data_IF_773778301197
#
_entry.id   IF_773778301197
#
_cell.length_a   1.000
_cell.length_b   1.000
_cell.length_c   1.000
_cell.angle_alpha   90.00
_cell.angle_beta   90.00
_cell.angle_gamma   90.00
#
_symmetry.space_group_name_H-M   'P 1'
#
loop_
_entity.id
_entity.type
_entity.pdbx_description
1 polymer ?
#
# COMPACT_ATOMS: atom_id res chain seq x y z
N UNK A 1 62.31 5.85 30.09
CA UNK A 1 62.12 4.38 29.95
C UNK A 1 60.28 4.15 29.09
N UNK A 2 60.81 4.04 27.90
CA UNK A 2 60.09 2.71 27.05
C UNK A 2 58.71 2.57 27.14
N UNK A 3 58.03 2.15 26.30
CA UNK A 3 58.29 2.02 25.13
C UNK A 3 57.11 2.34 24.00
N UNK A 4 57.19 2.94 22.57
CA UNK A 4 55.72 3.18 21.70
C UNK A 4 55.16 1.72 21.72
N UNK A 5 53.79 1.82 21.07
CA UNK A 5 53.22 0.95 19.62
C UNK A 5 52.61 1.91 18.90
N UNK A 6 52.11 1.26 17.66
CA UNK A 6 52.17 2.36 16.45
C UNK A 6 51.09 1.14 15.28
N UNK A 7 50.29 1.77 14.97
CA UNK A 7 49.51 1.32 13.44
C UNK A 7 49.66 0.06 12.84
N UNK A 8 48.18 -0.84 13.43
CA UNK A 8 48.24 -1.32 12.01
C UNK A 8 46.33 -1.70 12.34
N UNK A 9 45.83 -1.65 11.37
CA UNK A 9 45.74 -1.99 9.85
C UNK A 9 45.16 -1.34 8.93
N UNK A 10 45.42 -1.05 7.61
CA UNK A 10 45.11 -0.94 6.41
C UNK A 10 45.67 -1.85 5.65
N UNK A 11 44.70 -2.59 5.18
CA UNK A 11 45.28 -3.77 3.86
C UNK A 11 44.66 -5.31 4.23
N UNK A 12 43.35 -4.89 3.44
CA UNK A 12 43.01 -6.96 2.97
C UNK A 12 42.44 -6.64 1.87
N UNK A 13 42.17 -5.71 0.94
CA UNK A 13 41.43 -6.35 -0.27
C UNK A 13 41.44 -7.25 -1.06
N UNK A 14 40.92 -8.36 -1.03
CA UNK A 14 40.62 -9.53 -1.47
C UNK A 14 40.36 -9.26 -3.05
N UNK A 15 41.17 -9.10 -4.19
CA UNK A 15 41.19 -9.27 -5.24
C UNK A 15 40.56 -11.14 -5.73
N UNK A 16 38.83 -10.64 -6.33
CA UNK A 16 38.70 -12.12 -6.87
C UNK A 16 39.26 -12.27 -8.34
N UNK A 17 39.54 -13.50 -8.39
CA UNK A 17 39.99 -14.41 -9.24
C UNK A 17 38.83 -14.22 -10.50
N UNK A 18 39.73 -13.92 -12.03
CA UNK A 18 39.09 -13.69 -13.27
C UNK A 18 38.18 -14.89 -13.46
N UNK A 19 38.45 -15.67 -12.87
CA UNK A 19 37.35 -17.45 -13.43
C UNK A 19 35.99 -16.78 -12.61
N UNK A 20 36.36 -16.44 -10.98
CA UNK A 20 34.95 -16.56 -10.38
C UNK A 20 34.41 -15.57 -10.48
N UNK A 21 34.74 -14.17 -11.59
CA UNK A 21 33.89 -13.11 -12.15
C UNK A 21 33.12 -13.55 -13.27
N UNK A 22 33.74 -15.05 -13.93
CA UNK A 22 32.87 -15.49 -15.09
C UNK A 22 31.51 -15.90 -14.99
N UNK A 23 31.64 -16.78 -14.16
CA UNK A 23 30.87 -17.84 -13.64
C UNK A 23 29.35 -17.04 -12.77
N UNK A 24 29.72 -15.59 -12.22
CA UNK A 24 28.64 -15.01 -11.56
C UNK A 24 28.49 -14.10 -12.79
N UNK A 25 28.99 -14.21 -14.10
CA UNK A 25 28.25 -13.21 -15.20
C UNK A 25 27.79 -14.63 -16.25
N UNK A 26 27.98 -15.69 -16.74
CA UNK A 26 27.00 -16.73 -17.23
C UNK A 26 25.76 -17.07 -16.47
N UNK A 27 25.93 -16.88 -15.42
CA UNK A 27 24.84 -17.55 -14.55
C UNK A 27 23.62 -16.44 -14.48
N UNK A 28 23.87 -15.13 -14.38
CA UNK A 28 22.48 -13.96 -15.02
C UNK A 28 22.61 -14.59 -16.03
N UNK A 29 23.54 -14.84 -17.48
CA UNK A 29 23.30 -14.70 -18.80
C UNK A 29 22.25 -15.87 -19.58
N UNK A 30 22.19 -16.92 -18.25
CA UNK A 30 21.31 -18.12 -18.69
C UNK A 30 19.86 -17.91 -17.85
N UNK A 31 19.33 -17.25 -17.43
CA UNK A 31 17.95 -16.86 -16.87
C UNK A 31 17.28 -16.16 -18.04
N UNK A 32 18.35 -15.08 -19.12
CA UNK A 32 17.80 -14.03 -20.15
C UNK A 32 17.37 -14.39 -21.61
N UNK A 33 16.96 -15.73 -21.37
CA UNK A 33 16.57 -16.26 -22.54
C UNK A 33 15.99 -17.84 -22.48
N UNK A 34 14.82 -17.95 -22.22
CA UNK A 34 13.73 -18.88 -23.55
C UNK A 34 12.12 -18.84 -23.55
N UNK A 35 11.43 -17.90 -24.72
CA UNK A 35 10.10 -17.84 -24.52
C UNK A 35 10.04 -17.49 -26.05
N UNK A 36 9.54 -18.58 -26.77
CA UNK A 36 9.21 -18.99 -27.92
C UNK A 36 8.59 -20.31 -28.44
N UNK A 37 7.86 -20.50 -29.63
CA UNK A 37 7.10 -22.08 -29.61
C UNK A 37 5.92 -22.37 -29.09
N UNK A 38 4.83 -21.95 -29.35
CA UNK A 38 3.97 -22.70 -30.64
C UNK A 38 3.45 -23.84 -30.29
N UNK A 39 2.19 -24.08 -30.26
CA UNK A 39 1.38 -25.01 -30.74
C UNK A 39 1.32 -25.18 -32.08
N UNK A 40 1.25 -26.63 -31.61
CA UNK A 40 0.86 -27.63 -33.20
C UNK A 40 -0.28 -28.41 -33.25
N UNK A 41 -1.31 -29.14 -34.02
CA UNK A 41 -2.22 -30.21 -33.70
C UNK A 41 -1.77 -31.44 -33.97
N UNK A 42 -2.39 -32.43 -32.89
CA UNK A 42 -2.70 -33.54 -33.69
C UNK A 42 -3.94 -34.15 -32.94
N UNK A 43 -4.19 -35.87 -33.55
CA UNK A 43 -5.56 -36.35 -33.14
C UNK A 43 -5.68 -37.44 -32.42
N UNK A 44 -6.93 -37.99 -31.57
CA UNK A 44 -7.48 -39.32 -31.90
C UNK A 44 -7.03 -40.50 -31.69
N UNK A 45 -7.67 -41.60 -30.87
CA UNK A 45 -8.80 -41.69 -30.86
C UNK A 45 -9.23 -42.64 -29.65
N UNK A 46 -11.00 -43.22 -29.46
CA UNK A 46 -12.23 -43.49 -30.48
C UNK A 46 -13.18 -43.89 -29.45
N UNK A 47 -14.56 -44.76 -29.29
CA UNK A 47 -15.33 -44.84 -28.68
C UNK A 47 -15.64 -46.38 -28.52
N UNK A 48 -16.92 -46.66 -27.80
CA UNK A 48 -18.25 -47.05 -28.36
C UNK A 48 -19.60 -46.34 -27.43
N UNK A 49 -20.46 -46.45 -27.80
CA UNK A 49 -21.98 -46.00 -28.03
C UNK A 49 -22.97 -47.08 -27.01
N UNK A 50 -24.19 -46.74 -27.11
CA UNK A 50 -25.67 -46.09 -27.15
C UNK A 50 -26.22 -45.71 -26.41
N UNK A 51 -27.49 -44.75 -26.25
CA UNK A 51 -28.71 -45.02 -27.32
C UNK A 51 -29.79 -44.05 -27.50
N UNK A 52 -30.40 -43.51 -28.54
CA UNK A 52 -32.01 -43.01 -28.98
C UNK A 52 -31.93 -41.64 -28.44
N UNK A 53 -33.15 -40.59 -28.92
CA UNK A 53 -33.77 -40.43 -29.87
C UNK A 53 -34.39 -39.35 -30.51
N UNK A 54 -34.16 -39.06 -31.91
CA UNK A 54 -35.49 -38.49 -32.57
C UNK A 54 -35.59 -36.78 -32.10
N UNK A 55 -35.56 -35.94 -33.12
CA UNK A 55 -36.08 -36.34 -34.59
C UNK A 55 -35.68 -34.84 -35.52
N UNK A 56 -35.66 -34.84 -36.50
CA UNK A 56 -36.18 -33.91 -37.96
C UNK A 56 -35.56 -32.62 -37.94
N UNK A 57 -35.19 -32.20 -38.81
CA UNK A 57 -34.82 -30.60 -39.84
C UNK A 57 -36.02 -30.23 -41.22
N UNK A 58 -35.89 -29.82 -41.93
CA UNK A 58 -35.31 -28.20 -41.80
C UNK A 58 -37.25 -27.45 -42.28
N UNK A 59 -36.37 -26.09 -42.62
CA UNK A 59 -36.56 -25.38 -44.29
C UNK A 59 -37.60 -24.21 -44.08
N UNK A 60 -36.37 -23.31 -44.99
CA UNK A 60 -36.99 -22.19 -46.29
C UNK A 60 -37.41 -21.10 -45.68
N UNK A 61 -37.48 -19.73 -46.28
CA UNK A 61 -37.44 -18.68 -45.87
C UNK A 61 -38.44 -17.86 -46.70
N UNK A 62 -39.32 -16.98 -47.12
CA UNK A 62 -40.09 -15.86 -48.10
C UNK A 62 -40.49 -14.95 -47.44
N UNK A 63 -40.25 -14.30 -48.38
CA UNK A 63 -40.29 -12.64 -47.97
C UNK A 63 -41.47 -11.90 -48.45
N UNK A 64 -41.98 -10.41 -47.35
CA UNK A 64 -42.94 -9.31 -47.35
C UNK A 64 -43.57 -8.81 -46.66
N UNK A 65 -43.38 -7.64 -46.52
CA UNK A 65 -42.81 -6.26 -47.06
C UNK A 65 -42.58 -4.96 -46.87
N UNK A 66 -42.39 -3.71 -47.87
CA UNK A 66 -42.40 -2.42 -47.28
C UNK A 66 -43.63 -1.78 -46.64
N UNK A 67 -43.21 -0.45 -46.02
CA UNK A 67 -42.75 0.93 -46.86
C UNK A 67 -42.56 2.02 -45.67
N UNK A 68 -41.26 2.78 -46.27
CA UNK A 68 -41.29 3.94 -45.55
C UNK A 68 -41.92 4.86 -44.65
N UNK A 69 -40.77 6.15 -44.37
CA UNK A 69 -40.82 7.22 -44.37
C UNK A 69 -39.61 7.44 -44.08
N UNK A 70 -38.52 9.09 -44.71
CA UNK A 70 -37.81 9.05 -44.20
C UNK A 70 -37.54 10.75 -43.86
N UNK A 71 -36.85 11.47 -43.40
CA UNK A 71 -36.25 12.47 -43.54
C UNK A 71 -35.07 12.69 -42.23
N UNK A 72 -33.99 13.38 -43.09
CA UNK A 72 -32.56 13.23 -42.38
C UNK A 72 -32.29 14.65 -41.63
N UNK A 73 -31.14 14.32 -40.55
CA UNK A 73 -30.63 15.17 -39.58
C UNK A 73 -30.71 16.90 -39.98
N UNK A 74 -30.38 17.38 -38.95
CA UNK A 74 -29.12 18.19 -38.74
C UNK A 74 -28.21 18.00 -37.65
N UNK A 75 -26.78 17.80 -37.77
CA UNK A 75 -26.20 17.82 -36.48
C UNK A 75 -25.66 19.23 -35.35
N UNK A 76 -26.67 19.46 -34.95
CA UNK A 76 -26.46 20.79 -33.52
C UNK A 76 -25.74 20.74 -32.71
N UNK A 77 -24.34 21.48 -32.85
CA UNK A 77 -23.98 22.52 -32.09
C UNK A 77 -23.08 21.90 -30.11
N UNK A 78 -22.15 21.89 -30.40
CA UNK A 78 -20.83 21.51 -29.42
C UNK A 78 -21.55 22.77 -28.40
N UNK A 79 -22.28 22.91 -27.49
CA UNK A 79 -22.13 24.03 -26.27
C UNK A 79 -21.21 23.39 -25.49
N UNK A 80 -20.14 24.36 -24.50
CA UNK A 80 -19.49 23.94 -23.37
C UNK A 80 -20.54 23.58 -22.19
N UNK A 81 -19.81 22.97 -21.53
CA UNK A 81 -20.66 22.69 -20.76
C UNK A 81 -19.77 23.18 -19.43
N UNK A 82 -20.46 23.97 -18.68
CA UNK A 82 -19.55 24.84 -17.33
C UNK A 82 -19.00 23.90 -17.22
N UNK A 83 -17.36 24.20 -16.97
CA UNK A 83 -16.15 24.12 -16.10
C UNK A 83 -16.59 24.60 -14.97
N UNK A 84 -17.25 23.38 -13.94
CA UNK A 84 -17.78 23.74 -12.81
C UNK A 84 -16.28 23.34 -11.91
N UNK A 85 -15.86 24.57 -12.17
CA UNK A 85 -14.35 24.97 -11.05
C UNK A 85 -15.07 24.97 -9.65
N UNK A 86 -15.90 24.34 -9.26
CA UNK A 86 -15.91 24.00 -7.61
C UNK A 86 -15.16 22.43 -7.86
N UNK A 87 -13.82 22.51 -7.49
CA UNK A 87 -13.38 21.51 -6.44
C UNK A 87 -13.38 21.70 -5.27
N UNK A 88 -14.32 21.40 -4.64
CA UNK A 88 -15.35 21.08 -3.23
C UNK A 88 -14.35 20.33 -2.53
N UNK A 89 -13.38 21.03 -1.56
CA UNK A 89 -12.45 20.14 -1.08
C UNK A 89 -13.28 19.05 -0.39
N UNK A 90 -13.71 18.23 -0.60
CA UNK A 90 -13.56 16.94 -0.12
C UNK A 90 -13.25 16.57 0.87
N UNK A 91 -13.53 16.79 2.30
CA UNK A 91 -12.78 16.65 3.85
C UNK A 91 -12.86 15.18 3.83
N UNK A 92 -11.44 14.75 4.20
CA UNK A 92 -11.43 13.06 4.20
C UNK A 92 -12.58 12.40 5.55
N UNK A 93 -13.14 11.55 4.53
CA UNK A 93 -14.53 10.85 5.63
C UNK A 93 -13.72 10.23 7.25
N UNK A 94 -12.88 10.13 7.43
CA UNK A 94 -12.18 9.84 8.54
C UNK A 94 -12.03 10.68 9.66
N UNK A 95 -11.21 11.96 9.00
CA UNK A 95 -11.10 12.89 10.26
C UNK A 95 -12.42 13.37 10.81
N UNK A 96 -13.50 13.31 9.97
CA UNK A 96 -14.98 13.98 10.33
C UNK A 96 -15.67 12.80 11.49
N UNK A 97 -15.03 12.01 11.11
CA UNK A 97 -15.76 11.12 12.03
C UNK A 97 -14.96 11.08 13.73
N UNK A 98 -14.20 11.96 14.02
CA UNK A 98 -13.02 12.04 15.52
C UNK A 98 -13.14 13.45 15.86
N UNK A 99 -14.61 14.07 15.97
CA UNK A 99 -14.63 15.72 16.05
C UNK A 99 -13.65 15.98 17.79
N UNK A 100 -14.06 15.03 19.01
CA UNK A 100 -13.45 15.49 20.07
C UNK A 100 -12.30 15.51 19.84
N UNK A 101 -11.86 14.61 19.33
CA UNK A 101 -9.97 14.69 19.20
C UNK A 101 -9.34 15.18 17.97
N UNK A 102 -9.84 15.15 16.48
CA UNK A 102 -9.15 16.08 16.06
C UNK A 102 -10.33 17.49 15.32
N UNK A 103 -10.48 18.68 16.18
CA UNK A 103 -11.21 19.28 16.22
C UNK A 103 -11.11 19.95 15.15
N UNK A 104 -9.68 20.51 14.76
CA UNK A 104 -9.08 20.89 13.24
C UNK A 104 -8.94 20.57 11.96
N UNK A 105 -9.29 19.24 12.00
CA UNK A 105 -9.41 18.50 10.79
C UNK A 105 -7.81 17.79 10.43
N UNK A 106 -7.48 17.48 9.14
CA UNK A 106 -6.40 17.26 9.02
C UNK A 106 -5.44 18.50 8.80
N UNK A 107 -4.23 18.32 7.91
CA UNK A 107 -2.90 19.41 7.71
C UNK A 107 -3.77 19.90 6.35
N UNK A 108 -3.68 21.25 6.13
CA UNK A 108 -3.14 21.94 6.79
C UNK A 108 -3.37 22.39 8.38
N UNK A 109 -5.25 22.66 7.93
CA UNK A 109 -5.85 23.28 9.18
C UNK A 109 -5.47 23.01 10.48
N UNK A 110 -5.32 21.23 10.66
CA UNK A 110 -4.84 20.73 12.15
C UNK A 110 -3.26 19.70 12.06
N UNK A 111 -2.65 19.70 12.65
CA UNK A 111 -1.90 18.63 12.94
C UNK A 111 -1.69 17.67 12.36
N UNK A 112 -0.28 17.32 11.52
CA UNK A 112 -0.50 15.79 11.60
C UNK A 112 -0.47 14.58 12.44
N UNK A 113 0.97 14.86 13.30
CA UNK A 113 0.48 13.92 14.79
C UNK A 113 -0.97 14.18 15.47
N UNK A 114 -1.29 12.92 15.86
CA UNK A 114 -2.82 12.49 16.41
C UNK A 114 -2.05 11.67 17.57
N UNK A 115 -2.60 12.88 18.66
CA UNK A 115 -2.72 12.22 20.20
C UNK A 115 -3.17 10.71 20.61
N UNK A 116 -2.83 9.87 20.23
CA UNK A 116 -3.63 8.27 20.46
C UNK A 116 -4.31 7.86 21.10
N UNK A 117 -3.87 8.34 22.71
CA UNK A 117 -4.62 8.11 23.51
C UNK A 117 -6.05 8.81 23.41
N UNK A 118 -6.30 10.14 23.30
CA UNK A 118 -7.68 10.92 22.71
C UNK A 118 -8.55 10.07 21.79
N UNK A 119 -7.87 9.82 20.84
CA UNK A 119 -8.34 9.23 19.57
C UNK A 119 -8.67 7.85 20.01
N UNK A 120 -8.45 7.24 21.08
CA UNK A 120 -9.01 6.02 21.07
C UNK A 120 -9.93 5.70 22.16
N UNK A 121 -10.26 6.76 23.19
CA UNK A 121 -11.18 7.10 23.83
C UNK A 121 -12.47 7.54 23.01
N UNK A 122 -12.35 8.19 22.11
CA UNK A 122 -13.67 8.03 21.29
C UNK A 122 -13.76 7.21 20.40
N UNK A 123 -12.76 6.80 19.73
CA UNK A 123 -12.70 5.49 19.22
C UNK A 123 -13.67 3.86 20.10
N UNK A 124 -13.19 4.10 20.88
CA UNK A 124 -14.12 3.32 22.09
C UNK A 124 -15.87 3.82 22.40
N UNK A 125 -15.71 4.76 22.83
CA UNK A 125 -17.04 5.86 22.16
C UNK A 125 -18.22 5.52 21.27
N UNK A 126 -17.59 5.84 20.16
CA UNK A 126 -18.25 5.48 18.99
C UNK A 126 -18.72 3.97 18.65
N UNK A 127 -17.82 3.16 19.22
CA UNK A 127 -17.96 1.56 18.52
C UNK A 127 -18.72 1.59 19.98
N UNK A 128 -19.18 1.64 21.09
CA UNK A 128 -20.09 1.35 21.83
C UNK A 128 -21.32 1.53 21.64
N UNK A 129 -21.33 3.57 21.12
CA UNK A 129 -22.59 3.53 20.04
C UNK A 129 -23.11 2.86 18.89
N UNK A 130 -22.28 2.58 18.20
CA UNK A 130 -22.14 1.44 17.25
C UNK A 130 -22.70 -0.11 17.69
N UNK A 131 -22.89 -0.64 18.27
CA UNK A 131 -22.94 -1.89 18.96
C UNK A 131 -24.49 -2.33 18.47
N UNK A 132 -24.62 -3.08 18.52
CA UNK A 132 -25.82 -3.71 17.48
C UNK A 132 -26.91 -4.44 18.70
N UNK A 133 -26.61 -4.57 19.70
CA UNK A 133 -27.43 -4.51 21.20
C UNK A 133 -28.16 -3.15 21.29
N UNK A 134 -27.58 -1.97 21.36
CA UNK A 134 -28.17 -0.58 21.50
C UNK A 134 -29.18 -0.53 20.69
N UNK A 135 -29.20 -1.04 19.39
CA UNK A 135 -30.90 -1.26 18.59
C UNK A 135 -31.35 -2.14 19.35
N UNK A 136 -32.40 -1.59 19.84
CA UNK A 136 -33.36 -2.63 20.57
C UNK A 136 -33.94 -3.93 20.09
N UNK A 137 -34.59 -5.19 20.61
CA UNK A 137 -34.86 -6.58 20.28
C UNK A 137 -35.74 -6.58 18.72
N UNK A 138 -36.61 -5.53 18.58
CA UNK A 138 -37.20 -5.47 17.50
C UNK A 138 -36.50 -4.66 16.27
N UNK A 139 -34.98 -4.37 15.89
CA UNK A 139 -34.31 -3.63 14.61
C UNK A 139 -34.18 -4.16 13.69
N UNK A 140 -34.85 -4.02 12.81
CA UNK A 140 -34.86 -4.59 11.12
C UNK A 140 -33.75 -5.62 10.73
N UNK A 141 -33.21 -6.03 9.88
CA UNK A 141 -32.06 -6.45 9.02
C UNK A 141 -31.14 -5.18 8.71
N UNK A 142 -31.88 -4.54 7.81
CA UNK A 142 -31.74 -3.18 7.43
C UNK A 142 -30.62 -2.30 8.38
N UNK A 143 -31.38 -2.33 9.86
CA UNK A 143 -30.80 -1.50 11.10
C UNK A 143 -29.11 -1.84 11.35
N UNK A 144 -29.50 -3.53 11.71
CA UNK A 144 -28.19 -4.02 11.78
C UNK A 144 -27.20 -4.58 11.29
N UNK A 145 -27.35 -4.18 9.47
CA UNK A 145 -26.75 -4.41 8.42
C UNK A 145 -26.12 -2.47 8.39
N UNK A 146 -26.52 -1.51 8.94
CA UNK A 146 -26.44 -0.42 9.08
C UNK A 146 -25.29 -0.22 9.85
N UNK A 147 -25.99 -0.66 11.11
CA UNK A 147 -24.63 -0.62 12.25
C UNK A 147 -23.39 -1.49 12.15
N UNK A 148 -23.53 -2.05 11.45
CA UNK A 148 -22.41 -3.31 11.17
C UNK A 148 -21.65 -2.13 10.17
N UNK A 149 -21.70 -2.24 8.84
CA UNK A 149 -20.99 -1.15 8.05
C UNK A 149 -20.42 -0.08 9.04
N UNK A 150 -21.13 0.65 9.57
CA UNK A 150 -20.73 1.84 10.37
C UNK A 150 -19.16 1.54 11.58
N UNK A 151 -19.37 0.68 12.18
CA UNK A 151 -18.53 -0.18 12.84
C UNK A 151 -17.29 -0.61 12.51
N UNK A 152 -17.76 -1.04 10.70
CA UNK A 152 -16.52 -1.33 10.06
C UNK A 152 -15.64 -0.11 9.76
N UNK A 153 -16.42 1.04 8.96
CA UNK A 153 -15.64 2.32 8.84
C UNK A 153 -15.16 3.04 10.19
N UNK A 154 -15.45 3.15 11.29
CA UNK A 154 -14.85 3.15 12.60
C UNK A 154 -13.21 2.42 12.89
N UNK A 155 -13.77 1.24 12.83
CA UNK A 155 -12.48 0.22 13.10
C UNK A 155 -11.45 0.99 11.65
N UNK A 156 -11.56 0.79 10.85
CA UNK A 156 -10.57 1.53 9.23
C UNK A 156 -10.24 2.22 10.06
N UNK A 157 -11.06 3.45 10.12
CA UNK A 157 -10.72 5.04 10.10
C UNK A 157 -9.85 5.17 11.49
N UNK A 158 -10.16 4.27 12.65
CA UNK A 158 -9.21 4.11 13.75
C UNK A 158 -8.15 3.52 13.47
N UNK A 159 -7.93 2.43 12.40
CA UNK A 159 -6.80 2.08 12.23
C UNK A 159 -5.88 2.57 11.09
N UNK A 160 -6.43 3.57 10.39
CA UNK A 160 -5.57 4.15 9.42
C UNK A 160 -5.39 5.25 9.98
N UNK A 161 -5.96 5.96 11.17
CA UNK A 161 -5.80 7.55 11.54
C UNK A 161 -4.36 6.88 12.85
N UNK A 162 -4.26 5.61 13.67
CA UNK A 162 -3.66 5.59 14.47
C UNK A 162 -2.21 5.64 14.16
N UNK A 163 -1.97 4.77 12.53
CA UNK A 163 -0.95 4.56 12.25
C UNK A 163 -0.11 5.47 11.22
N UNK A 164 0.37 6.40 11.59
CA UNK A 164 1.83 6.95 10.82
C UNK A 164 1.83 6.97 9.39
N UNK A 165 2.30 5.73 8.84
CA UNK A 165 1.71 5.64 7.58
C UNK A 165 1.01 5.54 6.95
N UNK A 166 -0.21 4.65 7.51
CA UNK A 166 -1.90 4.68 7.08
C UNK A 166 -1.82 6.20 7.08
N UNK A 167 -1.39 6.76 8.04
CA UNK A 167 -2.13 8.18 8.24
C UNK A 167 -1.67 9.37 6.49
N UNK A 168 0.02 9.13 6.49
CA UNK A 168 0.51 9.22 5.63
C UNK A 168 -0.29 9.18 3.85
N UNK A 169 -0.44 7.87 3.61
CA UNK A 169 -0.55 7.69 2.45
C UNK A 169 -2.20 8.42 2.36
N UNK A 170 -3.21 7.73 3.61
CA UNK A 170 -4.49 8.47 3.17
C UNK A 170 -4.40 10.10 3.17
N UNK A 171 -3.73 10.63 3.64
CA UNK A 171 -3.74 11.92 3.35
C UNK A 171 -3.31 12.24 2.15
N UNK A 172 -2.27 11.80 1.44
CA UNK A 172 -1.41 12.19 -0.10
C UNK A 172 -2.74 11.40 -1.09
N UNK A 173 -3.22 10.37 -1.07
CA UNK A 173 -4.47 9.66 -1.80
C UNK A 173 -6.00 10.58 -1.62
N UNK A 174 -6.00 10.90 -0.41
CA UNK A 174 -7.55 12.26 -0.43
C UNK A 174 -7.13 13.51 -0.74
N UNK A 175 -6.15 14.04 -0.40
CA UNK A 175 -5.95 15.88 -0.75
C UNK A 175 -4.99 15.81 -2.33
N UNK A 176 -4.50 15.20 -2.60
CA UNK A 176 -3.52 14.96 -3.94
C UNK A 176 -3.32 14.27 -4.83
N UNK A 177 -4.11 12.97 -4.48
CA UNK A 177 -4.98 12.23 -5.27
C UNK A 177 -3.00 10.63 -5.63
N UNK A 178 -2.66 10.85 -4.67
CA UNK A 178 -1.11 10.32 -4.89
C UNK A 178 -1.97 9.07 -3.78
N UNK A 179 -1.88 7.95 -4.93
CA UNK A 179 -1.47 6.35 -4.50
C UNK A 179 -0.13 5.94 -3.54
N UNK A 180 0.07 5.53 -2.64
CA UNK A 180 1.32 5.06 -1.96
C UNK A 180 0.99 4.01 -1.33
N UNK A 181 -0.43 3.44 -1.46
CA UNK A 181 -0.93 2.11 -0.39
C UNK A 181 -0.58 0.77 -1.46
N UNK A 182 0.35 0.48 -1.73
CA UNK A 182 0.82 -0.61 -2.69
C UNK A 182 2.65 -0.86 -3.12
N UNK A 183 2.97 -1.95 -2.55
CA UNK A 183 4.54 -1.74 -3.03
C UNK A 183 5.34 -1.56 -4.57
N UNK A 184 4.13 -1.58 -5.56
CA UNK A 184 4.49 -0.81 -7.08
C UNK A 184 4.42 0.28 -6.74
N UNK A 185 3.16 0.71 -6.12
CA UNK A 185 3.57 2.52 -5.91
C UNK A 185 4.53 3.16 -5.56
N UNK A 186 4.76 2.93 -4.43
CA UNK A 186 5.84 3.44 -3.86
C UNK A 186 7.60 2.57 -4.49
N UNK A 187 7.24 2.13 -5.52
CA UNK A 187 8.44 1.32 -6.24
C UNK A 187 8.94 2.78 -7.43
N UNK A 188 8.08 3.58 -7.75
CA UNK A 188 8.30 4.69 -8.96
C UNK A 188 9.05 5.83 -8.03
N UNK A 189 9.25 5.74 -6.84
CA UNK A 189 10.08 6.86 -6.18
C UNK A 189 11.27 6.59 -6.04
N UNK A 190 12.51 6.32 -6.64
CA UNK A 190 14.06 5.57 -6.26
C UNK A 190 13.96 6.37 -4.86
N UNK A 191 14.13 4.94 -3.75
CA UNK A 191 14.78 5.66 -2.54
C UNK A 191 16.46 5.92 -2.61
N UNK A 192 16.70 7.05 -1.71
CA UNK A 192 17.99 7.68 -1.50
C UNK A 192 18.77 6.33 -1.04
N UNK A 193 20.13 6.80 -1.79
CA UNK A 193 21.41 5.50 -1.39
C UNK A 193 21.59 5.05 -0.02
N UNK A 194 21.66 6.64 0.87
CA UNK A 194 21.69 6.66 2.36
C UNK A 194 21.29 5.97 2.96
N UNK A 195 19.29 6.53 3.00
CA UNK A 195 18.64 5.34 3.35
C UNK A 195 18.33 3.73 3.39
N UNK A 196 18.55 3.47 1.92
CA UNK A 196 18.84 2.27 1.55
C UNK A 196 19.93 1.09 1.96
N UNK A 197 21.20 1.97 2.48
CA UNK A 197 22.33 1.43 3.24
C UNK A 197 22.20 1.69 5.01
N UNK A 198 21.27 2.67 5.12
CA UNK A 198 20.83 2.65 6.77
C UNK A 198 19.82 1.64 6.78
N UNK A 199 18.98 1.22 6.11
CA UNK A 199 17.90 -0.26 6.22
C UNK A 199 19.31 -1.40 6.26
N UNK A 200 19.92 -1.52 4.94
CA UNK A 200 20.64 -2.77 5.16
C UNK A 200 21.40 -3.08 6.41
N UNK A 201 22.26 -1.98 6.90
CA UNK A 201 22.96 -1.66 8.00
C UNK A 201 21.47 -2.60 9.50
N UNK A 202 20.42 -1.57 9.33
CA UNK A 202 19.52 -2.20 10.30
C UNK A 202 19.06 -3.66 10.34
N UNK A 203 19.46 -4.34 9.17
CA UNK A 203 18.63 -5.77 8.98
C UNK A 203 19.48 -6.46 9.32
N UNK A 204 20.86 -6.35 8.92
CA UNK A 204 21.79 -6.94 9.62
C UNK A 204 22.12 -6.95 11.17
N UNK A 205 21.94 -5.88 11.81
CA UNK A 205 21.97 -6.11 13.57
C UNK A 205 20.98 -6.74 13.72
N UNK A 206 19.49 -6.82 13.03
CA UNK A 206 18.17 -7.82 13.27
C UNK A 206 18.72 -8.89 13.08
N UNK A 207 19.07 -9.64 12.07
CA UNK A 207 19.96 -10.99 11.74
C UNK A 207 20.72 -11.42 12.75
N UNK A 208 21.90 -10.40 13.25
CA UNK A 208 23.00 -10.76 13.93
C UNK A 208 22.57 -10.94 15.32
N UNK A 209 21.51 -10.34 16.24
CA UNK A 209 21.30 -10.13 16.91
C UNK A 209 21.17 -11.85 18.09
N UNK A 210 21.36 -11.42 19.61
CA UNK A 210 21.42 -12.73 20.14
C UNK A 210 20.43 -12.84 21.28
N UNK A 211 20.18 -11.18 22.09
CA UNK A 211 19.40 -11.24 22.79
C UNK A 211 18.37 -9.93 22.38
N UNK A 212 17.52 -9.77 23.00
CA UNK A 212 16.54 -8.82 22.81
C UNK A 212 17.22 -7.04 23.26
N UNK A 213 18.10 -7.60 24.06
CA UNK A 213 18.84 -6.60 24.38
C UNK A 213 19.91 -5.37 23.42
N UNK A 214 20.44 -6.67 22.32
CA UNK A 214 21.23 -6.02 20.97
C UNK A 214 20.50 -5.29 20.11
N UNK A 215 19.13 -5.31 20.34
CA UNK A 215 18.05 -4.53 19.38
C UNK A 215 17.74 -3.30 19.95
N UNK A 216 18.00 -2.63 21.41
CA UNK A 216 17.37 -1.45 21.74
C UNK A 216 17.91 0.02 21.61
N UNK A 217 19.31 -0.57 21.13
CA UNK A 217 19.84 0.68 20.55
C UNK A 217 19.44 1.16 19.19
N UNK A 218 18.89 -0.11 18.59
CA UNK A 218 18.53 0.14 16.97
C UNK A 218 17.08 0.63 17.37
N UNK A 219 16.36 0.05 18.18
CA UNK A 219 14.66 0.44 18.65
C UNK A 219 14.97 2.08 18.65
N UNK A 220 15.52 2.43 19.62
CA UNK A 220 15.70 4.23 20.15
C UNK A 220 16.01 4.97 18.69
N UNK A 221 16.97 4.69 18.13
CA UNK A 221 17.59 5.65 16.73
C UNK A 221 16.55 4.80 15.75
N UNK A 222 15.69 3.70 15.56
CA UNK A 222 15.04 4.32 14.31
C UNK A 222 13.05 5.15 14.76
N UNK A 223 13.04 4.71 16.28
CA UNK A 223 11.85 5.66 16.65
C UNK A 223 12.69 7.05 17.06
N UNK A 224 13.47 7.60 16.88
CA UNK A 224 13.60 8.59 16.66
C UNK A 224 13.75 8.73 15.31
N UNK A 225 14.07 7.83 13.88
CA UNK A 225 13.88 8.43 12.67
C UNK A 225 12.89 8.63 11.77
N UNK A 226 11.99 7.71 13.11
CA UNK A 226 10.09 7.69 12.67
C UNK A 226 9.88 9.72 13.23
N UNK A 227 10.02 9.83 14.09
CA UNK A 227 9.30 11.38 14.39
C UNK A 227 9.96 12.11 13.78
N UNK A 228 11.44 11.90 13.35
CA UNK A 228 11.73 12.91 12.24
C UNK A 228 11.24 12.88 10.92
N UNK A 229 10.67 11.99 10.72
CA UNK A 229 10.01 11.53 9.40
C UNK A 229 8.65 11.79 9.77
N UNK A 230 7.80 12.07 10.60
CA UNK A 230 6.48 12.79 11.05
C UNK A 230 6.66 14.18 11.13
N UNK A 231 7.92 14.67 11.75
CA UNK A 231 7.65 15.85 11.70
C UNK A 231 8.20 16.60 10.29
N UNK A 232 8.96 15.97 9.40
CA UNK A 232 9.08 16.15 7.58
C UNK A 232 7.71 16.25 7.41
N UNK A 233 7.05 15.18 7.46
CA UNK A 233 5.59 15.25 6.57
C UNK A 233 4.80 16.16 7.32
N UNK A 234 5.00 16.83 8.69
CA UNK A 234 4.00 17.81 8.96
C UNK A 234 4.20 19.13 8.73
N UNK A 235 5.50 19.39 8.43
CA UNK A 235 5.79 20.15 7.35
C UNK A 235 5.85 20.67 6.35
N UNK A 236 5.96 19.25 5.44
CA UNK A 236 5.33 19.24 3.94
C UNK A 236 3.83 19.50 3.94
N UNK A 237 3.15 18.78 4.73
CA UNK A 237 1.60 19.00 4.49
C UNK A 237 1.36 20.73 4.84
N UNK A 238 1.78 21.55 5.83
CA UNK A 238 1.85 22.67 5.94
C UNK A 238 2.17 23.46 5.20
N UNK A 239 2.89 23.39 4.29
CA UNK A 239 3.73 23.73 3.00
C UNK A 239 3.17 23.58 1.72
N UNK A 240 2.03 22.48 1.94
CA UNK A 240 1.41 21.88 0.37
C UNK A 240 2.55 21.28 -0.29
N UNK A 241 3.63 21.19 -0.36
CA UNK A 241 4.63 20.26 -0.71
C UNK A 241 4.56 18.69 -0.81
N UNK A 242 3.78 18.62 -1.65
CA UNK A 242 3.37 17.07 -2.46
C UNK A 242 4.58 15.94 -2.95
N UNK A 243 5.55 16.21 -2.86
CA UNK A 243 7.34 15.96 -3.73
C UNK A 243 7.67 15.28 -2.19
N UNK A 244 7.88 16.51 -1.37
CA UNK A 244 8.53 16.04 -0.05
C UNK A 244 8.00 15.56 0.95
N UNK A 245 6.77 15.38 0.87
CA UNK A 245 5.60 14.30 1.78
C UNK A 245 5.60 13.40 1.33
N UNK A 246 6.13 13.13 -0.42
CA UNK A 246 5.62 11.63 -0.67
C UNK A 246 7.37 10.62 -0.26
N UNK A 247 8.48 11.89 -0.47
CA UNK A 247 9.75 11.00 -0.33
C UNK A 247 9.50 11.48 1.56
N UNK A 248 9.08 11.85 2.60
CA UNK A 248 8.96 11.32 3.70
C UNK A 248 8.01 10.14 4.34
N UNK A 249 6.63 10.28 3.44
CA UNK A 249 6.11 8.56 3.47
C UNK A 249 6.97 7.80 3.13
N UNK A 250 7.73 7.72 2.26
CA UNK A 250 8.46 6.67 1.85
C UNK A 250 9.95 6.03 2.49
N UNK A 251 10.20 7.30 2.96
CA UNK A 251 11.21 7.43 4.51
C UNK A 251 10.76 6.50 5.81
N UNK A 252 9.33 7.03 6.18
CA UNK A 252 8.19 6.16 7.13
C UNK A 252 8.08 4.91 6.82
N UNK A 253 7.82 4.57 5.68
CA UNK A 253 7.79 2.90 5.00
C UNK A 253 9.02 2.03 5.85
N UNK A 254 10.63 2.46 5.15
CA UNK A 254 10.92 1.50 6.00
C UNK A 254 11.38 1.59 7.27
N UNK A 255 11.32 2.75 7.92
CA UNK A 255 11.38 2.95 9.36
C UNK A 255 10.24 2.29 10.51
N UNK A 256 9.20 2.38 9.31
CA UNK A 256 7.73 1.29 10.53
C UNK A 256 8.45 -0.03 10.20
N UNK A 257 8.69 -0.79 8.84
CA UNK A 257 8.88 -2.19 8.37
C UNK A 257 10.68 -2.74 9.46
N UNK A 258 11.23 -1.54 9.77
CA UNK A 258 12.44 -1.62 10.70
C UNK A 258 12.01 -1.83 12.11
N UNK A 259 10.88 -0.99 12.84
CA UNK A 259 10.38 -1.27 14.10
C UNK A 259 9.44 -2.65 13.83
N UNK A 260 8.55 -2.97 12.62
CA UNK A 260 8.27 -4.38 12.95
C UNK A 260 8.79 -5.65 12.92
N UNK A 261 10.56 -5.43 12.46
CA UNK A 261 11.02 -6.52 12.77
C UNK A 261 12.01 -6.48 13.83
N UNK A 262 12.14 -5.20 14.58
CA UNK A 262 12.69 -5.50 16.04
C UNK A 262 11.18 -5.99 16.79
N UNK A 263 10.16 -5.34 16.47
CA UNK A 263 8.99 -5.66 17.82
C UNK A 263 8.72 -7.55 17.32
N UNK A 264 8.65 -8.29 16.24
CA UNK A 264 8.49 -9.36 15.59
C UNK A 264 9.89 -9.58 16.12
N UNK A 265 11.20 -9.68 16.41
CA UNK A 265 12.27 -10.45 16.38
C UNK A 265 11.86 -11.87 17.85
N UNK A 266 12.03 -12.50 17.40
CA UNK A 266 12.53 -13.99 18.09
C UNK A 266 13.46 -14.64 18.24
N UNK A 267 14.46 -14.98 19.25
CA UNK A 267 15.61 -15.51 19.10
C UNK A 267 15.65 -17.02 18.59
N UNK A 268 15.92 -16.86 17.19
CA UNK A 268 16.27 -18.65 16.21
C UNK A 268 15.10 -18.57 15.81
N UNK A 269 14.28 -17.87 15.48
CA UNK A 269 13.58 -17.47 13.96
C UNK A 269 13.99 -16.44 13.19
N UNK A 270 14.07 -16.54 11.83
CA UNK A 270 14.53 -15.88 10.65
C UNK A 270 13.72 -14.91 10.99
N UNK A 271 14.36 -13.56 10.72
CA UNK A 271 13.39 -12.31 10.33
C UNK A 271 12.81 -12.44 9.51
N UNK A 272 11.60 -12.47 8.60
CA UNK A 272 11.20 -12.52 7.42
C UNK A 272 10.45 -10.83 7.14
N UNK A 273 11.07 -10.09 7.34
CA UNK A 273 10.38 -8.54 6.85
C UNK A 273 9.81 -8.58 5.52
N UNK A 274 8.50 -8.06 5.18
CA UNK A 274 7.69 -7.93 4.08
C UNK A 274 8.47 -6.46 3.50
N UNK A 275 7.95 -6.34 2.35
CA UNK A 275 9.03 -4.91 1.83
C UNK A 275 8.05 -4.11 1.17
#
# INVERSE_FOLDING_TARGET
MRSSLVSSSRRAASQMCASCQREAMDTLKSRAGFSSLSVASRERPQAPTPTSISRISPFQQQHRWSSSSSSSSPPEQASPKPKDDQKAKKIPPFYALFPESLPLGPPPSGPFHIPLRTLRLEFLKLQALSHPDFSHSSSSATDKLAATTNSAIINTAYKTLSNPLLRAQYLLHELYGVDLAGDEAGAHIEPDPELLMTVLESREIIEEADTEQDLEELREENEKRIKEAEEGLEEAFEEEDVERAKEEAVKLRYWMNIREGVDNWEKGRGVVLQH
#
